data_IF_151402741676
#
_entry.id   IF_151402741676
#
_cell.length_a   1.000
_cell.length_b   1.000
_cell.length_c   1.000
_cell.angle_alpha   90.00
_cell.angle_beta   90.00
_cell.angle_gamma   90.00
#
_symmetry.space_group_name_H-M   'P 1'
#
loop_
_entity.id
_entity.type
_entity.pdbx_description
1 polymer ?
#
# COMPACT_ATOMS: atom_id res chain seq x y z
N UNK A 1 -7.28 -15.89 -47.70
CA UNK A 1 -7.52 -14.32 -47.24
C UNK A 1 -8.28 -14.41 -45.59
N UNK A 2 -7.63 -15.40 -44.72
CA UNK A 2 -8.07 -15.49 -43.02
C UNK A 2 -7.36 -14.41 -42.30
N UNK A 3 -7.84 -14.15 -41.60
CA UNK A 3 -7.71 -12.98 -40.64
C UNK A 3 -8.34 -11.40 -40.62
N UNK A 4 -9.63 -11.37 -41.38
CA UNK A 4 -9.93 -10.62 -41.17
C UNK A 4 -11.18 -10.43 -39.59
N UNK A 5 -10.74 -9.58 -38.53
CA UNK A 5 -11.46 -9.63 -37.25
C UNK A 5 -12.50 -8.87 -37.64
N UNK A 6 -13.87 -9.44 -38.01
CA UNK A 6 -15.02 -8.86 -38.24
C UNK A 6 -15.83 -8.41 -36.67
N UNK A 7 -16.82 -8.14 -36.70
CA UNK A 7 -17.45 -7.48 -35.80
C UNK A 7 -18.61 -8.91 -35.25
N UNK A 8 -18.37 -10.07 -35.96
CA UNK A 8 -19.00 -11.02 -36.02
C UNK A 8 -18.10 -12.33 -35.14
N UNK A 9 -16.81 -11.98 -35.08
CA UNK A 9 -16.34 -12.67 -34.84
C UNK A 9 -16.13 -13.04 -33.14
N UNK A 10 -17.04 -14.30 -33.41
CA UNK A 10 -16.97 -14.86 -31.88
C UNK A 10 -16.05 -14.83 -30.93
N UNK A 11 -14.77 -15.21 -30.89
CA UNK A 11 -13.60 -14.85 -30.50
C UNK A 11 -13.40 -14.04 -29.86
N UNK A 12 -13.76 -12.74 -30.78
CA UNK A 12 -13.46 -11.26 -30.68
C UNK A 12 -14.75 -11.07 -29.69
N UNK A 13 -15.99 -11.52 -29.80
CA UNK A 13 -17.05 -11.29 -28.62
C UNK A 13 -16.91 -11.57 -27.20
N UNK A 14 -16.48 -12.79 -27.27
CA UNK A 14 -15.77 -13.80 -25.99
C UNK A 14 -14.59 -13.12 -25.00
N UNK A 15 -13.84 -12.49 -25.95
CA UNK A 15 -12.92 -12.01 -25.23
C UNK A 15 -12.43 -10.27 -24.93
N UNK A 16 -13.80 -9.57 -25.52
CA UNK A 16 -14.08 -8.47 -24.55
C UNK A 16 -15.10 -8.58 -23.86
N UNK A 17 -16.40 -9.88 -23.46
CA UNK A 17 -17.08 -10.45 -22.51
C UNK A 17 -16.32 -10.62 -21.23
N UNK A 18 -15.13 -11.05 -21.41
CA UNK A 18 -14.15 -11.74 -20.19
C UNK A 18 -13.53 -10.12 -19.71
N UNK A 19 -13.12 -9.07 -20.45
CA UNK A 19 -12.43 -8.35 -20.17
C UNK A 19 -13.03 -6.98 -19.56
N UNK A 20 -14.45 -6.95 -19.80
CA UNK A 20 -15.15 -6.58 -18.79
C UNK A 20 -15.72 -7.21 -17.46
N UNK A 21 -15.63 -7.94 -17.85
CA UNK A 21 -16.54 -9.25 -16.27
C UNK A 21 -15.03 -9.15 -15.24
N UNK A 22 -13.58 -8.74 -15.99
CA UNK A 22 -12.56 -8.70 -15.38
C UNK A 22 -12.41 -7.05 -14.80
N UNK A 23 -12.69 -6.27 -15.55
CA UNK A 23 -12.44 -4.99 -15.07
C UNK A 23 -13.86 -4.56 -13.61
N UNK A 24 -14.94 -5.88 -13.92
CA UNK A 24 -15.80 -5.62 -13.34
C UNK A 24 -15.59 -6.32 -11.42
N UNK A 25 -14.43 -7.33 -11.97
CA UNK A 25 -13.96 -7.64 -10.46
C UNK A 25 -13.31 -6.90 -9.91
N UNK A 26 -11.84 -6.15 -10.60
CA UNK A 26 -10.49 -5.57 -10.42
C UNK A 26 -11.43 -4.53 -9.54
N UNK A 27 -12.59 -3.60 -10.37
CA UNK A 27 -13.41 -2.58 -9.56
C UNK A 27 -13.86 -3.09 -8.34
N UNK A 28 -14.51 -3.80 -8.42
CA UNK A 28 -15.28 -4.53 -6.95
C UNK A 28 -13.73 -4.76 -5.55
N UNK A 29 -12.78 -5.68 -6.00
CA UNK A 29 -11.83 -5.77 -5.45
C UNK A 29 -11.21 -4.17 -4.87
N UNK A 30 -11.27 -3.39 -5.70
CA UNK A 30 -10.47 -2.12 -5.14
C UNK A 30 -11.30 -1.36 -4.30
N UNK A 31 -12.47 -1.29 -4.24
CA UNK A 31 -13.74 -1.26 -3.74
C UNK A 31 -14.05 -1.80 -2.39
N UNK A 32 -14.07 -2.92 -2.13
CA UNK A 32 -13.94 -4.05 -1.10
C UNK A 32 -12.70 -4.08 -0.07
N UNK A 33 -11.56 -4.04 -0.71
CA UNK A 33 -10.42 -4.18 -0.60
C UNK A 33 -9.73 -2.09 -0.20
N UNK A 34 -10.79 -1.51 0.42
CA UNK A 34 -10.03 -0.23 0.98
C UNK A 34 -9.41 -0.64 2.39
N UNK A 35 -8.62 -0.25 2.91
CA UNK A 35 -7.93 -0.29 3.72
C UNK A 35 -9.22 0.47 4.82
N UNK A 36 -9.37 0.62 5.45
CA UNK A 36 -9.56 1.63 6.95
C UNK A 36 -9.32 2.91 6.77
N UNK A 37 -9.71 4.09 6.87
CA UNK A 37 -8.78 5.57 6.67
C UNK A 37 -8.49 5.67 5.19
N UNK A 38 -9.66 5.50 4.12
CA UNK A 38 -9.20 6.53 2.55
C UNK A 38 -7.76 5.30 2.23
N UNK A 39 -7.63 3.95 2.37
CA UNK A 39 -6.37 3.17 2.43
C UNK A 39 -5.04 3.14 2.65
N UNK A 40 -4.98 4.55 3.74
CA UNK A 40 -3.83 4.38 4.85
C UNK A 40 -4.02 3.31 5.42
N UNK A 41 -2.47 2.75 6.01
CA UNK A 41 -2.40 1.49 7.09
C UNK A 41 -1.71 2.11 7.89
N UNK A 42 -2.13 2.16 9.13
CA UNK A 42 -1.54 2.44 10.40
C UNK A 42 -0.66 1.25 11.09
N UNK A 43 0.32 1.34 11.61
CA UNK A 43 1.20 0.10 11.88
C UNK A 43 1.28 0.44 13.62
N UNK A 44 1.22 -0.84 14.26
CA UNK A 44 1.58 -0.71 15.44
C UNK A 44 3.12 -0.95 15.87
N UNK A 45 3.80 -0.40 17.09
CA UNK A 45 5.16 -0.88 17.33
C UNK A 45 5.69 -1.77 16.89
N UNK A 46 4.91 -3.11 17.39
CA UNK A 46 5.53 -4.37 16.95
C UNK A 46 5.63 -4.36 15.37
N UNK A 47 4.65 -3.85 14.51
CA UNK A 47 5.13 -3.96 13.22
C UNK A 47 5.84 -3.18 12.49
N UNK A 48 5.93 -1.86 13.07
CA UNK A 48 6.94 -1.10 12.65
C UNK A 48 8.53 -1.61 12.85
N UNK A 49 8.54 -2.13 14.23
CA UNK A 49 9.77 -2.21 14.13
C UNK A 49 10.63 -3.84 13.75
N UNK A 50 9.24 -4.35 13.33
CA UNK A 50 9.81 -5.36 12.62
C UNK A 50 10.30 -5.12 11.63
N UNK A 51 9.63 -4.25 10.81
CA UNK A 51 10.16 -4.25 9.40
C UNK A 51 11.08 -2.88 9.32
N UNK A 52 11.98 -1.93 10.66
CA UNK A 52 12.58 -1.44 10.48
C UNK A 52 13.80 -2.22 10.86
N UNK A 53 13.25 -3.32 11.24
CA UNK A 53 14.23 -4.25 11.90
C UNK A 53 15.34 -3.62 13.55
N UNK A 54 14.61 -2.95 14.10
CA UNK A 54 15.14 -1.75 15.46
C UNK A 54 14.12 -2.34 16.38
N UNK A 55 14.54 -2.52 17.61
CA UNK A 55 13.70 -2.60 18.97
C UNK A 55 12.72 -1.94 19.21
N UNK A 56 11.57 -2.35 19.80
CA UNK A 56 10.35 -1.66 20.34
C UNK A 56 11.41 -0.47 21.29
N UNK A 57 11.93 -0.28 22.37
CA UNK A 57 12.74 0.51 22.74
C UNK A 57 13.29 1.67 22.44
N UNK A 58 13.67 1.23 20.93
CA UNK A 58 14.53 2.03 20.16
C UNK A 58 13.34 3.36 19.42
N UNK A 59 12.06 2.24 18.95
CA UNK A 59 10.91 3.24 18.42
C UNK A 59 10.56 3.94 19.74
N UNK A 60 10.40 3.53 20.94
CA UNK A 60 10.53 4.49 22.38
C UNK A 60 11.31 5.75 22.17
N UNK A 61 12.47 5.94 21.85
CA UNK A 61 13.55 6.34 21.91
C UNK A 61 13.09 7.62 20.74
N UNK A 62 12.83 7.33 19.85
CA UNK A 62 12.57 7.93 18.62
C UNK A 62 12.18 9.00 18.76
N UNK A 63 10.06 8.42 19.14
CA UNK A 63 9.28 8.94 19.76
C UNK A 63 9.25 10.26 20.44
N UNK A 64 10.60 9.52 21.52
CA UNK A 64 10.51 10.80 22.78
C UNK A 64 11.52 11.85 22.15
N UNK A 65 12.53 11.26 21.50
CA UNK A 65 13.31 12.46 20.82
C UNK A 65 12.40 13.22 19.38
N UNK A 66 11.10 12.98 19.54
CA UNK A 66 10.38 13.93 18.52
C UNK A 66 10.89 13.41 16.71
N UNK A 67 12.30 12.02 16.11
CA UNK A 67 12.49 12.25 15.54
C UNK A 67 11.52 11.23 14.71
N UNK A 68 10.39 10.08 14.72
CA UNK A 68 9.41 9.76 14.38
C UNK A 68 7.83 10.13 14.65
N UNK A 69 7.41 10.59 13.63
CA UNK A 69 6.00 10.95 13.48
C UNK A 69 5.04 9.71 13.91
N UNK A 70 4.19 9.97 14.48
CA UNK A 70 3.34 9.08 15.43
C UNK A 70 1.85 9.70 16.01
N UNK A 71 0.82 9.25 15.84
CA UNK A 71 -0.42 9.02 16.74
C UNK A 71 -0.88 8.37 17.73
N UNK A 72 -0.97 9.30 19.15
CA UNK A 72 -1.38 8.08 20.12
C UNK A 72 -2.96 8.45 20.07
N UNK A 73 -3.56 7.37 20.76
CA UNK A 73 -4.57 7.39 20.78
C UNK A 73 -4.77 5.98 21.73
N UNK A 74 -5.57 6.74 22.83
CA UNK A 74 -6.42 5.98 24.44
C UNK A 74 -5.12 5.37 24.78
N UNK A 75 -3.98 5.72 24.69
CA UNK A 75 -2.51 5.18 25.62
C UNK A 75 -2.01 3.94 23.57
N UNK A 76 -2.76 3.91 22.93
CA UNK A 76 -2.25 3.31 21.89
C UNK A 76 -1.40 3.96 21.04
N UNK A 77 -0.20 3.53 20.15
CA UNK A 77 0.92 4.10 19.66
C UNK A 77 0.61 3.61 17.89
N UNK A 78 -0.08 4.67 17.02
CA UNK A 78 0.22 4.11 16.24
C UNK A 78 0.90 5.02 14.58
N UNK A 79 1.29 4.25 13.93
CA UNK A 79 2.49 5.47 12.80
C UNK A 79 1.70 5.18 11.48
N UNK A 80 1.49 5.99 10.81
CA UNK A 80 0.79 6.08 9.49
C UNK A 80 2.03 5.72 8.62
N UNK A 81 1.89 4.61 7.53
CA UNK A 81 2.72 4.04 6.57
C UNK A 81 3.28 4.53 5.91
N UNK A 82 2.31 6.03 5.04
CA UNK A 82 2.94 7.28 4.30
C UNK A 82 4.55 7.84 4.96
N UNK A 83 3.81 8.26 6.66
CA UNK A 83 4.75 9.56 7.05
C UNK A 83 5.80 8.69 7.72
N UNK A 84 5.71 6.96 7.51
CA UNK A 84 7.36 6.40 7.93
C UNK A 84 8.31 6.36 6.56
N UNK A 85 7.19 6.09 5.17
CA UNK A 85 8.06 5.89 4.23
C UNK A 85 9.10 7.11 3.67
N UNK A 86 7.95 8.28 3.93
CA UNK A 86 8.31 9.95 3.54
C UNK A 86 9.76 10.04 4.17
N UNK A 87 9.65 9.80 5.48
CA UNK A 87 10.50 9.96 6.83
C UNK A 87 12.08 9.34 6.38
N UNK A 88 11.69 7.63 6.13
CA UNK A 88 12.81 7.03 5.23
C UNK A 88 13.48 8.10 4.11
N UNK A 89 12.95 8.44 2.83
CA UNK A 89 13.00 9.10 1.47
C UNK A 89 14.14 10.03 2.06
N UNK A 90 13.46 10.98 3.09
CA UNK A 90 13.75 12.62 3.13
C UNK A 90 15.06 12.42 3.70
N UNK A 91 15.75 11.24 4.60
CA UNK A 91 17.14 10.91 4.97
C UNK A 91 17.44 9.65 4.57
N UNK A 92 17.40 9.29 3.10
CA UNK A 92 17.70 8.49 2.38
C UNK A 92 19.35 9.16 2.24
N UNK A 93 20.26 8.17 2.24
CA UNK A 93 21.97 8.18 1.61
C UNK A 93 21.88 7.47 0.67
N UNK A 94 22.62 7.53 -0.65
CA UNK A 94 22.95 6.62 -1.79
C UNK A 94 24.17 6.25 -1.22
N UNK A 95 24.29 4.91 -1.28
CA UNK A 95 25.74 4.41 -1.35
C UNK A 95 26.80 5.19 -2.08
N UNK A 96 27.59 5.47 -1.50
CA UNK A 96 29.23 6.35 -2.03
C UNK A 96 29.56 4.91 -3.19
N UNK A 97 29.16 5.07 -4.61
CA UNK A 97 30.09 4.08 -5.11
C UNK A 97 31.13 4.47 -5.91
#
# INVERSE_FOLDING_TARGET
>A
MEGIIDKENERARRFFALLDNMEKKVERLARDNRPPFNGERFLTDRELSGMLKISRRCLQDYRDQGRIPYIQLGGKILYRQSDIERLLEENYHPALV
#
